data_IF_472020206049
#
_entry.id   IF_472020206049
#
_cell.length_a   1.000
_cell.length_b   1.000
_cell.length_c   1.000
_cell.angle_alpha   90.00
_cell.angle_beta   90.00
_cell.angle_gamma   90.00
#
_symmetry.space_group_name_H-M   'P 1'
#
loop_
_entity.id
_entity.type
_entity.pdbx_description
1 polymer ?
#
# COMPACT_ATOMS: atom_id res chain seq x y z
N UNK A 1 22.96 14.20 10.79
CA UNK A 1 22.31 14.26 10.71
C UNK A 1 22.00 13.81 10.12
N UNK A 2 21.87 13.49 10.64
CA UNK A 2 21.19 13.40 10.68
C UNK A 2 21.13 12.99 9.78
N UNK A 3 20.73 13.03 10.53
CA UNK A 3 20.29 12.77 10.06
C UNK A 3 20.13 12.92 10.57
N UNK A 4 19.85 12.61 10.95
CA UNK A 4 19.46 12.43 11.70
C UNK A 4 19.26 12.30 11.76
N UNK A 5 19.94 12.07 12.16
CA UNK A 5 19.86 11.11 12.54
C UNK A 5 19.45 10.57 13.11
N UNK A 6 19.84 10.23 13.41
CA UNK A 6 19.56 9.98 14.13
C UNK A 6 19.57 8.83 14.93
N UNK A 7 19.13 9.18 15.17
CA UNK A 7 19.73 7.85 15.70
C UNK A 7 19.37 6.24 15.65
N UNK A 8 19.45 5.55 15.63
CA UNK A 8 19.29 4.07 16.05
C UNK A 8 18.10 3.97 15.46
N UNK A 9 16.83 3.58 16.43
CA UNK A 9 15.66 3.40 16.45
C UNK A 9 15.00 4.24 15.24
N UNK A 10 15.70 5.51 15.01
CA UNK A 10 14.65 6.25 13.75
C UNK A 10 15.09 5.82 12.21
N UNK A 11 16.84 5.68 12.29
CA UNK A 11 17.44 4.93 11.58
C UNK A 11 16.61 3.53 10.88
N UNK A 12 15.98 3.15 11.89
CA UNK A 12 15.69 1.58 11.51
C UNK A 12 14.10 1.43 11.17
N UNK A 13 13.65 2.50 11.54
CA UNK A 13 12.10 2.80 11.26
C UNK A 13 12.19 3.08 9.37
N UNK A 14 13.37 4.45 9.54
CA UNK A 14 13.75 4.69 7.80
C UNK A 14 13.39 3.75 7.03
N UNK A 15 14.41 2.97 7.44
CA UNK A 15 14.70 1.77 6.41
C UNK A 15 13.72 0.96 6.33
N UNK A 16 12.96 0.66 7.11
CA UNK A 16 11.45 -0.17 6.79
C UNK A 16 10.42 0.87 5.86
N UNK A 17 10.49 2.12 5.96
CA UNK A 17 9.42 2.67 5.63
C UNK A 17 9.46 3.23 4.29
N UNK A 18 11.02 4.08 3.79
CA UNK A 18 11.21 3.82 2.97
C UNK A 18 11.05 3.12 1.89
N UNK A 19 11.43 1.51 2.10
CA UNK A 19 11.28 0.30 1.45
C UNK A 19 9.82 0.49 0.83
N UNK A 20 8.97 0.59 1.72
CA UNK A 20 7.77 -0.10 1.43
C UNK A 20 7.09 1.02 0.03
N UNK A 21 7.87 2.51 0.75
CA UNK A 21 7.20 3.49 0.04
C UNK A 21 8.37 3.38 -1.51
N UNK A 22 9.40 3.00 -1.50
CA UNK A 22 9.94 3.27 -2.70
C UNK A 22 9.27 1.93 -3.21
N UNK A 23 8.73 1.13 -3.27
CA UNK A 23 7.94 0.10 -4.02
C UNK A 23 7.02 0.69 -4.09
N UNK A 24 5.96 1.17 -3.57
CA UNK A 24 5.00 1.23 -4.09
C UNK A 24 5.01 2.99 -4.79
N UNK A 25 6.28 3.58 -5.21
CA UNK A 25 6.31 4.82 -5.98
C UNK A 25 5.20 5.63 -6.17
N UNK A 26 4.70 6.02 -7.17
CA UNK A 26 4.27 6.86 -6.86
C UNK A 26 2.28 6.74 -6.49
N UNK A 27 2.23 6.14 -5.76
CA UNK A 27 1.29 5.61 -5.21
C UNK A 27 1.49 5.21 -3.76
N UNK A 28 2.76 6.01 -3.32
CA UNK A 28 2.72 5.96 -1.87
C UNK A 28 1.50 6.41 -0.65
N UNK A 29 1.37 7.65 -1.36
CA UNK A 29 -0.25 8.36 -0.70
C UNK A 29 -0.92 7.22 -0.81
N UNK A 30 -1.37 6.42 -1.49
CA UNK A 30 -2.61 5.84 -1.74
C UNK A 30 -2.48 4.58 -0.75
N UNK A 31 -1.16 4.19 -0.88
CA UNK A 31 -1.12 2.79 -0.08
C UNK A 31 -1.04 3.15 1.49
N UNK A 32 -0.46 4.35 2.30
CA UNK A 32 -0.04 4.61 3.21
C UNK A 32 -1.81 4.65 3.92
N UNK A 33 -2.81 5.51 2.72
CA UNK A 33 -3.93 5.84 3.28
C UNK A 33 -4.65 4.33 3.79
N UNK A 34 -4.37 3.39 2.63
CA UNK A 34 -4.91 2.23 2.61
C UNK A 34 -4.47 1.62 4.20
N UNK A 35 -3.21 1.40 4.31
CA UNK A 35 -2.71 0.23 5.74
C UNK A 35 -2.89 1.34 6.88
N UNK A 36 -2.83 2.64 6.63
CA UNK A 36 -3.45 3.84 7.85
C UNK A 36 -5.25 3.14 8.14
N UNK A 37 -5.82 2.95 7.50
CA UNK A 37 -7.39 2.56 8.35
C UNK A 37 -7.01 1.47 7.92
N UNK A 38 -6.82 0.25 7.56
CA UNK A 38 -6.75 -1.10 7.87
C UNK A 38 -5.94 -1.51 9.30
N UNK A 39 -5.03 -0.51 9.52
CA UNK A 39 -4.44 -0.49 10.88
C UNK A 39 -5.35 -0.17 12.10
N UNK A 40 -6.30 0.62 11.44
CA UNK A 40 -6.89 1.01 13.07
C UNK A 40 -8.06 0.29 12.85
N UNK A 41 -8.56 -0.42 11.66
CA UNK A 41 -9.80 -1.08 12.01
C UNK A 41 -9.35 -2.76 12.39
N UNK A 42 -7.81 -3.12 12.33
CA UNK A 42 -7.71 -3.97 12.94
C UNK A 42 -6.23 -4.30 12.93
N UNK A 43 -5.71 -3.52 14.27
CA UNK A 43 -4.64 -2.96 15.26
C UNK A 43 -3.69 -4.34 15.51
N UNK A 44 -4.41 -5.40 15.45
CA UNK A 44 -3.48 -6.36 15.75
C UNK A 44 -3.42 -7.87 14.27
N UNK A 45 -3.47 -7.09 13.29
CA UNK A 45 -3.51 -7.97 11.96
C UNK A 45 -2.12 -7.39 11.18
N UNK A 46 -1.61 -8.63 10.97
CA UNK A 46 -0.11 -8.65 10.10
C UNK A 46 -0.66 -7.44 8.68
N UNK A 47 -0.36 -6.56 8.10
CA UNK A 47 -0.91 -6.17 7.23
C UNK A 47 -0.20 -6.18 6.19
N UNK A 48 1.45 -6.92 6.33
CA UNK A 48 2.01 -7.21 4.81
C UNK A 48 1.58 -7.84 3.53
N UNK A 49 0.43 -8.61 4.38
CA UNK A 49 -0.06 -9.45 2.94
C UNK A 49 -0.91 -8.48 2.08
N UNK A 50 -0.99 -7.28 2.53
CA UNK A 50 -1.88 -5.97 1.56
C UNK A 50 -0.63 -5.36 0.62
N UNK A 51 0.33 -5.08 1.47
CA UNK A 51 1.86 -4.50 0.88
C UNK A 51 2.19 -5.73 -0.30
N UNK A 52 2.26 -6.97 0.28
CA UNK A 52 2.73 -7.85 -1.11
C UNK A 52 1.87 -7.82 -1.97
N UNK A 53 0.45 -7.91 -1.84
CA UNK A 53 -0.59 -7.77 -3.10
C UNK A 53 -0.26 -6.80 -3.75
N UNK A 54 0.20 -5.35 -3.22
CA UNK A 54 -0.15 -4.16 -4.67
C UNK A 54 1.08 -4.19 -5.30
N UNK A 55 2.29 -4.82 -4.23
CA UNK A 55 3.49 -5.18 -5.28
C UNK A 55 3.17 -5.98 -6.49
N UNK A 56 2.80 -6.94 -6.19
CA UNK A 56 2.35 -8.16 -7.29
C UNK A 56 1.30 -7.50 -8.48
N UNK A 57 0.41 -6.84 -7.96
CA UNK A 57 -0.37 -6.30 -9.01
C UNK A 57 0.05 -4.74 -9.65
N UNK A 58 0.40 -4.14 -9.33
CA UNK A 58 1.44 -2.99 -9.58
C UNK A 58 2.53 -3.30 -10.72
N UNK A 59 3.40 -4.69 -10.56
CA UNK A 59 3.92 -5.13 -11.68
C UNK A 59 3.33 -5.51 -12.42
N UNK A 60 2.30 -6.24 -12.47
CA UNK A 60 1.16 -7.20 -13.07
C UNK A 60 1.13 -5.93 -14.35
N UNK A 61 0.07 -5.07 -13.80
CA UNK A 61 -0.72 -3.90 -14.60
C UNK A 61 0.53 -2.45 -15.33
N UNK A 62 1.81 -2.36 -14.34
CA UNK A 62 2.88 -1.65 -14.45
C UNK A 62 2.28 -0.74 -16.25
N UNK A 63 2.13 -1.53 -17.05
CA UNK A 63 2.01 -1.64 -18.59
C UNK A 63 0.51 -0.62 -19.21
N UNK A 64 0.01 -1.27 -18.46
CA UNK A 64 -1.74 -1.14 -18.79
C UNK A 64 -2.37 0.46 -18.24
N UNK A 65 -3.24 0.81 -19.01
CA UNK A 65 -4.39 1.91 -19.02
C UNK A 65 -5.63 1.49 -18.77
N UNK A 66 -6.61 2.65 -18.38
CA UNK A 66 -7.72 2.20 -18.38
C UNK A 66 -8.04 3.13 -19.72
N UNK A 67 -9.47 2.97 -20.14
CA UNK A 67 -9.63 3.93 -20.98
C UNK A 67 -9.84 5.55 -20.97
N UNK A 68 -9.38 6.14 -19.73
CA UNK A 68 -9.32 7.15 -19.30
C UNK A 68 -8.13 7.94 -19.87
N UNK A 69 -6.89 7.28 -19.81
CA UNK A 69 -5.25 7.24 -20.01
C UNK A 69 -5.16 6.73 -18.21
N UNK A 70 -5.44 6.41 -17.36
CA UNK A 70 -4.99 6.54 -16.32
C UNK A 70 -4.35 5.56 -16.01
N UNK A 71 -3.04 5.06 -15.33
CA UNK A 71 -3.03 3.70 -14.96
C UNK A 71 -3.60 2.52 -14.04
N UNK A 72 -3.69 1.28 -14.95
CA UNK A 72 -4.94 0.52 -14.65
C UNK A 72 -4.90 0.33 -12.84
N UNK A 73 -3.92 0.41 -12.18
CA UNK A 73 -3.58 0.35 -10.86
C UNK A 73 -4.55 1.77 -9.81
N UNK A 74 -4.58 2.70 -10.58
CA UNK A 74 -5.12 3.51 -9.77
C UNK A 74 -6.70 2.63 -9.61
N UNK A 75 -7.26 1.70 -10.35
CA UNK A 75 -8.79 1.60 -10.11
C UNK A 75 -8.65 0.41 -8.75
N UNK A 76 -8.24 -0.69 -8.55
CA UNK A 76 -7.97 -1.53 -7.65
C UNK A 76 -7.37 -0.47 -6.21
N UNK A 77 -7.01 0.33 -6.69
CA UNK A 77 -6.21 1.62 -5.15
C UNK A 77 -7.55 1.65 -4.26
N UNK A 78 -8.33 2.44 -5.32
CA UNK A 78 -9.32 3.21 -4.94
C UNK A 78 -10.61 2.16 -4.32
N UNK A 79 -10.85 1.15 -5.23
CA UNK A 79 -11.79 0.58 -4.40
C UNK A 79 -11.05 -0.45 -3.20
N UNK A 80 -9.74 -0.74 -2.97
CA UNK A 80 -9.47 -1.13 -2.04
C UNK A 80 -9.21 -0.06 -0.83
N UNK A 81 -9.49 0.99 -0.96
CA UNK A 81 -9.62 2.17 -0.06
C UNK A 81 -11.19 2.22 0.53
N UNK A 82 -11.80 2.20 -0.58
CA UNK A 82 -13.56 2.12 0.07
C UNK A 82 -13.48 1.03 1.34
N UNK A 83 -13.36 -0.17 0.52
CA UNK A 83 -13.66 -1.77 1.33
C UNK A 83 -12.33 -1.56 3.01
N UNK A 84 -11.19 -1.00 2.35
CA UNK A 84 -10.52 -0.69 3.93
C UNK A 84 -11.32 0.55 4.73
N UNK A 85 -11.93 1.56 4.21
CA UNK A 85 -13.07 1.97 5.05
C UNK A 85 -14.30 1.84 5.67
N UNK A 86 -14.85 0.58 5.46
CA UNK A 86 -15.97 0.07 5.39
C UNK A 86 -15.35 -1.14 6.53
N UNK A 87 -14.46 -1.69 6.98
CA UNK A 87 -13.85 -2.20 7.72
C UNK A 87 -13.55 -3.91 7.72
N UNK A 88 -13.30 -3.72 6.20
CA UNK A 88 -12.97 -5.15 5.62
C UNK A 88 -11.70 -4.95 5.98
N UNK A 89 -11.51 -6.71 6.24
CA UNK A 89 -10.36 -7.46 6.53
C UNK A 89 -9.18 -7.55 5.82
N UNK A 90 -8.04 -7.82 6.23
CA UNK A 90 -7.24 -7.59 5.42
C UNK A 90 -6.64 -8.39 4.05
N UNK A 91 -6.77 -9.70 4.64
CA UNK A 91 -7.11 -10.58 3.05
C UNK A 91 -7.88 -10.33 2.02
N UNK A 92 -8.99 -9.79 2.38
CA UNK A 92 -9.83 -9.60 1.39
C UNK A 92 -9.62 -8.25 0.81
N UNK A 93 -8.46 -7.56 1.55
CA UNK A 93 -8.11 -6.12 1.18
C UNK A 93 -7.37 -6.56 0.18
N UNK A 94 -5.98 -7.31 0.14
CA UNK A 94 -5.36 -8.13 -0.74
C UNK A 94 -5.90 -8.63 -1.96
N UNK A 95 -6.89 -9.19 -1.71
CA UNK A 95 -7.55 -10.00 -2.70
C UNK A 95 -7.97 -9.04 -3.56
N UNK A 96 -8.65 -7.72 -3.11
CA UNK A 96 -9.04 -6.89 -3.89
C UNK A 96 -8.01 -6.12 -4.49
N UNK A 97 -6.90 -5.83 -4.18
CA UNK A 97 -5.93 -5.35 -5.14
C UNK A 97 -5.16 -6.34 -6.51
N UNK A 98 -5.55 -7.42 -6.12
CA UNK A 98 -4.97 -8.58 -7.18
C UNK A 98 -6.18 -8.87 -8.01
N UNK A 99 -7.31 -8.56 -7.47
CA UNK A 99 -8.73 -8.49 -8.15
C UNK A 99 -7.95 -7.63 -9.86
N UNK A 100 -8.80 -8.58 -11.19
CA UNK A 100 -8.59 -7.75 -12.18
C UNK A 100 -10.00 -8.26 -12.91
#
# INVERSE_FOLDING_TARGET
>A
MSDVTPTGSISILRNRLPRLFSKAGPYASEMSEILRVAKLNHPKADLSIIERAFVVAEEAHREQKRKSGEPYITHPLAVTLILAELGIGPVTLAASLLHD
#
